data_IF_467408133113
#
_entry.id   IF_467408133113
#
_cell.length_a   1.000
_cell.length_b   1.000
_cell.length_c   1.000
_cell.angle_alpha   90.00
_cell.angle_beta   90.00
_cell.angle_gamma   90.00
#
_symmetry.space_group_name_H-M   'P 1'
#
loop_
_entity.id
_entity.type
_entity.pdbx_description
1 polymer ?
#
# COMPACT_ATOMS: atom_id res chain seq x y z
N UNK A 1 -25.57 59.21 25.47
CA UNK A 1 -24.10 59.19 25.46
C UNK A 1 -23.80 58.00 25.21
N UNK A 2 -24.05 57.35 26.62
CA UNK A 2 -23.65 55.85 26.83
C UNK A 2 -23.78 54.69 25.88
N UNK A 3 -24.89 54.83 25.23
CA UNK A 3 -25.89 53.81 23.89
C UNK A 3 -24.63 53.46 22.61
N UNK A 4 -24.34 55.31 21.93
CA UNK A 4 -23.48 55.51 21.17
C UNK A 4 -22.40 55.00 20.92
N UNK A 5 -21.47 54.65 22.60
CA UNK A 5 -20.33 54.06 22.66
C UNK A 5 -20.39 52.69 22.84
N UNK A 6 -21.58 52.11 23.37
CA UNK A 6 -21.70 50.58 23.73
C UNK A 6 -22.03 49.90 22.01
N UNK A 7 -22.55 51.07 20.98
CA UNK A 7 -22.93 50.86 19.63
C UNK A 7 -21.68 50.52 18.90
N UNK A 8 -20.82 51.74 19.21
CA UNK A 8 -19.45 51.71 18.57
C UNK A 8 -18.38 51.04 19.48
N UNK A 9 -18.64 50.12 20.10
CA UNK A 9 -17.32 49.14 20.61
C UNK A 9 -18.35 47.87 19.90
N UNK A 10 -19.30 47.70 20.06
CA UNK A 10 -19.75 46.35 19.01
C UNK A 10 -19.52 46.06 17.71
N UNK A 11 -19.57 47.08 17.39
CA UNK A 11 -19.35 47.26 15.53
C UNK A 11 -17.40 47.10 15.53
N UNK A 12 -16.44 47.92 16.53
CA UNK A 12 -15.76 47.31 16.69
C UNK A 12 -15.19 46.06 17.11
N UNK A 13 -15.71 45.60 17.86
CA UNK A 13 -15.78 43.78 17.85
C UNK A 13 -16.11 43.01 17.19
N UNK A 14 -16.66 43.34 16.23
CA UNK A 14 -17.59 42.74 15.47
C UNK A 14 -16.91 42.53 13.95
N UNK A 15 -15.93 43.83 13.93
CA UNK A 15 -15.13 43.86 13.12
C UNK A 15 -13.56 43.19 13.26
N UNK A 16 -13.02 43.48 14.57
CA UNK A 16 -12.17 42.22 14.93
C UNK A 16 -12.56 40.80 14.14
N UNK A 17 -13.59 40.60 15.25
CA UNK A 17 -14.22 39.19 14.55
C UNK A 17 -14.36 38.97 13.08
N UNK A 18 -14.72 39.50 12.25
CA UNK A 18 -14.74 39.19 10.66
C UNK A 18 -13.47 38.85 10.21
N UNK A 19 -12.37 40.01 10.65
CA UNK A 19 -10.86 40.51 10.11
C UNK A 19 -10.63 39.34 10.61
N UNK A 20 -10.16 38.05 11.92
CA UNK A 20 -9.66 37.00 12.40
C UNK A 20 -10.73 35.76 11.71
N UNK A 21 -12.05 35.82 11.33
CA UNK A 21 -12.20 34.86 10.75
C UNK A 21 -12.05 34.84 9.17
N UNK A 22 -11.81 35.73 8.53
CA UNK A 22 -11.22 35.65 7.24
C UNK A 22 -9.70 35.44 7.53
N UNK A 23 -8.80 35.88 8.30
CA UNK A 23 -7.74 34.91 8.39
C UNK A 23 -7.54 33.45 8.89
N UNK A 24 -8.36 33.12 10.04
CA UNK A 24 -8.46 31.93 10.02
C UNK A 24 -8.83 31.03 8.79
N UNK A 25 -9.72 31.54 7.93
CA UNK A 25 -10.25 30.53 6.94
C UNK A 25 -9.00 30.89 5.63
N UNK A 26 -8.56 31.65 5.48
CA UNK A 26 -7.28 31.49 4.78
C UNK A 26 -6.22 30.49 4.99
N UNK A 27 -6.06 30.53 6.22
CA UNK A 27 -5.03 30.01 7.05
C UNK A 27 -5.24 28.32 7.20
N UNK A 28 -6.73 28.00 7.04
CA UNK A 28 -7.08 27.04 7.19
C UNK A 28 -6.99 26.35 5.43
N UNK A 29 -7.62 26.89 4.68
CA UNK A 29 -7.31 26.62 3.17
C UNK A 29 -5.87 26.45 2.82
N UNK A 30 -5.20 27.12 3.21
CA UNK A 30 -3.34 27.33 2.95
C UNK A 30 -2.77 25.86 3.45
N UNK A 31 -3.21 25.49 4.77
CA UNK A 31 -3.19 24.39 5.45
C UNK A 31 -3.79 23.10 4.54
N UNK A 32 -4.74 23.25 4.57
CA UNK A 32 -5.62 22.25 3.64
C UNK A 32 -4.79 21.89 2.03
N UNK A 33 -4.83 23.29 1.77
CA UNK A 33 -3.53 22.61 0.43
C UNK A 33 -2.18 21.62 0.88
N UNK A 34 -1.33 22.53 1.55
CA UNK A 34 -0.39 21.52 2.20
C UNK A 34 -0.30 20.42 2.38
N UNK A 35 -1.54 20.32 3.03
CA UNK A 35 -1.81 18.76 3.52
C UNK A 35 -2.04 18.04 2.68
N UNK A 36 -2.72 18.34 1.81
CA UNK A 36 -3.01 17.70 0.07
C UNK A 36 -2.15 17.67 -0.49
N UNK A 37 -1.03 18.16 -0.99
CA UNK A 37 0.40 18.12 -1.54
C UNK A 37 1.00 16.79 -1.27
N UNK A 38 1.18 17.17 0.47
CA UNK A 38 2.01 16.18 1.32
C UNK A 38 1.19 15.16 1.43
N UNK A 39 -0.10 14.81 0.89
CA UNK A 39 -0.59 13.36 0.79
C UNK A 39 0.23 12.85 -0.47
N UNK A 40 -0.42 13.61 -1.75
CA UNK A 40 0.45 12.99 -2.68
C UNK A 40 2.00 12.73 -2.82
N UNK A 41 2.54 13.30 -2.33
CA UNK A 41 4.25 13.40 -2.27
C UNK A 41 4.19 11.62 -1.38
N UNK A 42 4.12 11.73 -0.29
CA UNK A 42 3.64 10.60 0.18
C UNK A 42 3.49 9.52 -0.29
N UNK A 43 1.73 9.35 -0.80
CA UNK A 43 1.82 8.42 -1.58
C UNK A 43 2.83 8.08 -2.99
N UNK A 44 3.77 9.07 -4.00
CA UNK A 44 4.23 8.86 -4.78
C UNK A 44 5.73 7.94 -4.21
N UNK A 45 5.52 8.76 -2.67
CA UNK A 45 6.87 7.95 -2.35
C UNK A 45 7.23 6.36 -1.57
N UNK A 46 5.90 6.46 -1.35
CA UNK A 46 5.43 4.47 -0.62
C UNK A 46 5.31 3.93 -2.03
N UNK A 47 5.07 4.33 -2.95
CA UNK A 47 5.02 3.60 -4.11
C UNK A 47 6.29 3.60 -4.67
N UNK A 48 7.63 4.55 -4.76
CA UNK A 48 8.90 4.39 -5.07
C UNK A 48 9.66 3.34 -4.25
N UNK A 49 9.34 3.33 -2.88
CA UNK A 49 9.55 2.59 -2.11
C UNK A 49 9.41 1.15 -2.38
N UNK A 50 7.84 0.55 -2.46
CA UNK A 50 7.48 -0.59 -3.30
C UNK A 50 8.30 -0.84 -4.30
N UNK A 51 8.75 -0.50 -5.22
CA UNK A 51 9.27 -0.54 -5.87
C UNK A 51 10.33 -1.02 -6.28
N UNK A 52 11.43 -0.35 -5.31
CA UNK A 52 13.16 -0.20 -4.68
C UNK A 52 12.86 -1.88 -4.00
N UNK A 53 11.73 -2.23 -3.11
CA UNK A 53 11.71 -3.14 -2.34
C UNK A 53 11.64 -4.39 -3.33
N UNK A 54 10.83 -4.44 -4.38
CA UNK A 54 10.50 -5.28 -5.18
C UNK A 54 12.16 -5.45 -6.04
N UNK A 55 12.49 -4.65 -6.68
CA UNK A 55 13.86 -4.59 -7.35
C UNK A 55 14.69 -5.37 -6.09
N UNK A 56 14.95 -4.89 -5.01
CA UNK A 56 16.16 -5.69 -4.00
C UNK A 56 15.55 -7.01 -3.65
N UNK A 57 14.46 -7.17 -3.88
CA UNK A 57 14.01 -9.36 -3.70
C UNK A 57 14.40 -9.53 -5.18
N UNK A 58 13.85 -8.79 -6.24
CA UNK A 58 14.37 -9.80 -7.32
C UNK A 58 15.95 -9.73 -7.58
N UNK A 59 16.58 -8.47 -6.64
CA UNK A 59 18.46 -8.77 -6.98
C UNK A 59 18.99 -9.71 -5.57
N UNK A 60 18.13 -9.73 -4.50
CA UNK A 60 18.68 -10.94 -3.68
C UNK A 60 18.37 -12.45 -4.31
N UNK A 61 16.77 -12.32 -4.62
CA UNK A 61 16.73 -14.12 -5.65
C UNK A 61 18.29 -14.15 -6.58
N UNK A 62 18.45 -13.03 -7.70
CA UNK A 62 19.68 -13.29 -8.54
C UNK A 62 20.71 -14.09 -7.47
N UNK A 63 20.85 -13.21 -6.82
CA UNK A 63 22.57 -13.37 -5.40
C UNK A 63 22.28 -14.59 -5.04
N UNK A 64 21.07 -14.92 -4.73
CA UNK A 64 21.04 -16.37 -3.91
C UNK A 64 20.98 -17.40 -4.71
N UNK A 65 20.68 -17.29 -6.13
CA UNK A 65 20.74 -18.29 -6.98
C UNK A 65 21.91 -18.51 -7.88
N UNK A 66 23.11 -17.12 -7.40
CA UNK A 66 24.83 -16.72 -7.94
C UNK A 66 25.37 -17.28 -7.03
N UNK A 67 24.58 -17.37 -5.33
CA UNK A 67 25.44 -18.10 -4.67
C UNK A 67 25.96 -17.74 -3.13
N UNK A 68 25.40 -16.62 -2.99
CA UNK A 68 25.52 -16.55 -1.21
C UNK A 68 25.48 -17.65 -0.26
N UNK A 69 26.28 -17.77 0.37
CA UNK A 69 26.32 -19.04 1.87
C UNK A 69 24.99 -19.08 1.95
N UNK A 70 24.21 -18.21 3.05
CA UNK A 70 23.03 -18.10 3.78
C UNK A 70 21.93 -17.71 2.87
N UNK A 71 21.75 -17.29 1.81
CA UNK A 71 20.89 -17.32 0.73
C UNK A 71 20.59 -18.43 -0.19
N UNK A 72 21.68 -19.29 -0.27
CA UNK A 72 21.44 -20.47 -1.42
C UNK A 72 20.53 -21.56 -0.12
N UNK A 73 20.82 -21.32 0.91
CA UNK A 73 19.94 -21.93 1.97
C UNK A 73 18.09 -21.80 1.98
N UNK A 74 18.19 -20.46 2.25
CA UNK A 74 16.65 -19.49 2.00
C UNK A 74 15.95 -20.54 0.52
N UNK A 75 17.03 -20.10 -0.70
CA UNK A 75 16.74 -20.47 -2.27
C UNK A 75 16.44 -21.50 -2.41
N UNK A 76 17.22 -22.85 -1.66
CA UNK A 76 17.02 -24.19 -1.38
C UNK A 76 15.86 -24.66 -0.89
N UNK A 77 15.79 -23.58 0.16
CA UNK A 77 14.08 -24.41 1.22
C UNK A 77 12.79 -23.67 0.07
N UNK A 78 13.33 -22.97 -0.31
CA UNK A 78 12.10 -21.96 -1.57
C UNK A 78 11.98 -23.09 -2.77
N UNK A 79 12.87 -23.45 -3.21
CA UNK A 79 13.21 -24.27 -4.32
C UNK A 79 12.54 -25.83 -3.95
N UNK A 80 12.81 -26.48 -2.65
CA UNK A 80 12.55 -27.94 -2.44
C UNK A 80 10.75 -27.18 -1.87
N UNK A 81 10.25 -26.75 -1.81
CA UNK A 81 8.30 -26.38 -1.48
C UNK A 81 8.17 -26.65 -2.85
N UNK A 82 9.07 -25.42 -3.89
CA UNK A 82 7.64 -25.78 -5.20
C UNK A 82 8.27 -26.81 -5.99
N UNK A 83 9.62 -27.68 -5.77
CA UNK A 83 9.60 -29.32 -6.18
C UNK A 83 8.57 -30.20 -5.72
N UNK A 84 7.76 -29.99 -4.23
CA UNK A 84 7.02 -30.73 -3.68
C UNK A 84 5.87 -30.48 -4.14
N UNK A 85 5.48 -29.18 -4.63
CA UNK A 85 4.20 -29.17 -5.25
C UNK A 85 4.15 -29.45 -6.97
N UNK A 86 5.11 -29.35 -7.50
CA UNK A 86 5.29 -29.85 -8.23
C UNK A 86 4.98 -31.19 -8.67
N UNK A 87 5.93 -32.06 -7.51
CA UNK A 87 5.55 -33.65 -7.56
C UNK A 87 4.40 -33.88 -6.59
N UNK A 88 3.87 -33.03 -6.60
CA UNK A 88 2.20 -33.15 -5.90
C UNK A 88 1.10 -33.28 -6.93
N UNK A 89 1.23 -32.23 -7.96
CA UNK A 89 0.67 -32.23 -9.20
C UNK A 89 0.74 -33.19 -10.46
N UNK A 90 2.17 -33.58 -10.00
CA UNK A 90 2.48 -34.73 -11.33
C UNK A 90 2.12 -36.04 -10.60
N UNK A 91 1.57 -36.34 -9.31
CA UNK A 91 1.27 -37.29 -8.57
C UNK A 91 -0.41 -37.21 -8.51
N UNK A 92 -0.90 -36.23 -8.68
CA UNK A 92 -2.18 -35.47 -8.96
C UNK A 92 -2.46 -36.36 -10.45
N UNK A 93 -1.84 -35.65 -11.30
CA UNK A 93 -2.04 -36.09 -13.14
C UNK A 93 -1.81 -37.56 -13.41
N UNK A 94 -1.20 -38.37 -12.56
CA UNK A 94 -0.70 -39.65 -12.69
C UNK A 94 -2.14 -40.49 -12.10
N UNK A 95 -2.64 -39.96 -11.11
CA UNK A 95 -3.59 -40.49 -10.40
C UNK A 95 -5.19 -40.45 -11.19
N UNK A 96 -5.16 -39.13 -11.73
CA UNK A 96 -6.01 -39.02 -13.36
C UNK A 96 -5.99 -40.07 -14.27
N UNK A 97 -4.57 -40.26 -14.40
CA UNK A 97 -4.27 -41.12 -15.76
C UNK A 97 -4.84 -42.87 -15.31
N UNK A 98 -4.94 -43.39 -14.14
CA UNK A 98 -5.21 -44.41 -13.37
C UNK A 98 -6.36 -44.79 -13.03
N UNK A 99 -7.46 -43.43 -13.03
CA UNK A 99 -9.01 -43.60 -13.09
C UNK A 99 -9.38 -45.25 -14.53
N UNK A 100 -9.47 -46.51 -13.91
CA UNK A 100 -10.69 -47.45 -14.45
C UNK A 100 -11.26 -46.37 -15.05
N UNK A 101 -11.64 -46.70 -16.50
CA UNK A 101 -12.74 -46.42 -17.37
C UNK A 101 -13.76 -47.21 -16.94
N UNK A 102 -15.44 -46.40 -16.99
CA UNK A 102 -16.39 -46.90 -16.75
C UNK A 102 -16.49 -48.35 -17.01
N UNK A 103 -16.60 -49.11 -16.83
CA UNK A 103 -17.17 -50.43 -16.67
C UNK A 103 -18.51 -50.10 -17.96
N UNK A 104 -18.59 -50.23 -19.08
CA UNK A 104 -19.65 -49.43 -19.61
C UNK A 104 -20.76 -50.95 -19.80
N UNK A 105 -21.79 -51.30 -18.86
CA UNK A 105 -22.42 -52.42 -18.37
C UNK A 105 -23.11 -52.81 -20.25
N UNK A 106 -22.77 -53.85 -20.44
CA UNK A 106 -23.41 -54.50 -22.06
C UNK A 106 -24.06 -55.89 -20.91
N UNK A 107 -25.65 -55.73 -20.64
CA UNK A 107 -26.45 -56.60 -20.72
C UNK A 107 -28.10 -56.51 -20.45
#
# INVERSE_FOLDING_TARGET
MADKSAITNLEGRIGQLLDDHRRLAALCRELTAERDALRVANRALEERTRELDGRLARMQLAEGLAGGSREREQARARVNRLMREVDRCIALLGRAAELPAPKDEQR
#
